data_IF_034378161061
#
_entry.id   IF_034378161061
#
_cell.length_a   1.000
_cell.length_b   1.000
_cell.length_c   1.000
_cell.angle_alpha   90.00
_cell.angle_beta   90.00
_cell.angle_gamma   90.00
#
_symmetry.space_group_name_H-M   'P 1'
#
loop_
_entity.id
_entity.type
_entity.pdbx_description
1 polymer ?
#
# COMPACT_ATOMS: atom_id res chain seq x y z
N UNK A 1 -5.57 -11.32 -19.96
CA UNK A 1 -6.06 -11.67 -21.76
C UNK A 1 -6.51 -10.22 -22.74
N UNK A 2 -7.23 -9.64 -22.02
CA UNK A 2 -8.37 -7.94 -22.15
C UNK A 2 -7.30 -7.53 -22.09
N UNK A 3 -6.87 -7.32 -21.15
CA UNK A 3 -6.46 -5.97 -20.81
C UNK A 3 -4.81 -5.76 -21.26
N UNK A 4 -4.42 -7.18 -21.51
CA UNK A 4 -2.83 -7.71 -22.26
C UNK A 4 -2.84 -6.78 -23.70
N UNK A 5 -4.08 -6.95 -24.57
CA UNK A 5 -3.78 -6.55 -26.01
C UNK A 5 -3.94 -4.97 -26.04
N UNK A 6 -4.62 -4.68 -25.03
CA UNK A 6 -5.18 -2.80 -24.63
C UNK A 6 -3.62 -2.57 -24.43
N UNK A 7 -3.07 -3.08 -23.38
CA UNK A 7 -1.07 -2.65 -22.82
C UNK A 7 -0.58 -2.63 -24.33
N UNK A 8 -0.35 -3.71 -25.29
CA UNK A 8 0.31 -4.12 -26.50
C UNK A 8 -0.51 -2.88 -27.21
N UNK A 9 -1.43 -2.94 -27.42
CA UNK A 9 -1.38 -1.70 -28.78
C UNK A 9 -1.46 -0.14 -27.94
N UNK A 10 -1.10 0.35 -26.91
CA UNK A 10 -1.08 1.43 -26.09
C UNK A 10 0.40 1.41 -26.51
N UNK A 11 1.53 0.26 -26.10
CA UNK A 11 2.83 0.45 -26.02
C UNK A 11 2.84 0.44 -27.36
N UNK A 12 2.48 -0.30 -28.26
CA UNK A 12 2.65 -0.27 -29.88
C UNK A 12 2.78 1.44 -30.62
N UNK A 13 1.53 2.19 -29.56
CA UNK A 13 1.64 3.39 -30.82
C UNK A 13 3.09 4.51 -30.12
N UNK A 14 3.61 5.03 -31.09
CA UNK A 14 4.89 6.03 -31.14
C UNK A 14 4.74 7.00 -30.66
N UNK A 15 3.32 7.74 -30.41
CA UNK A 15 3.01 8.87 -30.17
C UNK A 15 2.63 8.78 -28.27
N UNK A 16 2.89 7.92 -27.56
CA UNK A 16 2.79 7.65 -26.21
C UNK A 16 4.20 7.28 -25.89
N UNK A 17 5.14 8.11 -26.25
CA UNK A 17 6.60 8.36 -26.20
C UNK A 17 6.93 8.91 -24.37
N UNK A 18 5.65 8.49 -23.49
CA UNK A 18 5.98 9.20 -22.24
C UNK A 18 6.64 8.11 -21.58
N UNK A 19 7.25 7.15 -22.24
CA UNK A 19 8.48 6.00 -21.11
C UNK A 19 9.50 6.51 -20.68
N UNK A 20 10.10 7.39 -20.58
CA UNK A 20 10.79 7.78 -19.92
C UNK A 20 10.52 8.32 -18.53
N UNK A 21 9.82 9.19 -18.46
CA UNK A 21 9.18 10.23 -17.94
C UNK A 21 8.18 9.31 -16.27
N UNK A 22 7.57 8.29 -16.85
CA UNK A 22 6.43 7.56 -16.24
C UNK A 22 7.14 6.60 -15.24
N UNK A 23 7.94 6.46 -14.73
CA UNK A 23 9.13 5.70 -13.53
C UNK A 23 9.60 7.04 -12.99
N UNK A 24 9.67 8.28 -13.33
CA UNK A 24 9.80 9.48 -12.40
C UNK A 24 8.98 9.84 -11.80
N UNK A 25 7.93 9.86 -11.84
CA UNK A 25 6.92 10.10 -10.78
C UNK A 25 6.92 9.22 -9.61
N UNK A 26 7.02 7.76 -9.70
CA UNK A 26 6.55 7.07 -8.72
C UNK A 26 8.36 6.93 -7.74
N UNK A 27 9.33 7.07 -8.29
CA UNK A 27 10.59 7.45 -7.83
C UNK A 27 10.44 8.70 -7.06
N UNK A 28 9.77 9.37 -7.79
CA UNK A 28 9.94 10.72 -6.86
C UNK A 28 8.80 10.67 -5.38
N UNK A 29 7.98 9.88 -5.31
CA UNK A 29 7.28 9.69 -4.22
C UNK A 29 7.68 8.42 -3.48
N UNK A 30 8.87 7.85 -3.92
CA UNK A 30 10.07 6.89 -2.64
C UNK A 30 10.55 7.89 -2.44
N UNK A 31 11.51 9.17 -3.32
CA UNK A 31 12.46 9.46 -2.78
C UNK A 31 12.20 10.59 -1.81
N UNK A 32 11.13 11.15 -2.25
CA UNK A 32 10.35 12.04 -0.79
C UNK A 32 9.37 11.79 -0.03
N UNK A 33 8.92 10.56 0.41
CA UNK A 33 9.35 9.34 1.57
C UNK A 33 10.42 9.50 2.10
N UNK A 34 11.28 9.65 1.43
CA UNK A 34 12.33 9.05 2.16
C UNK A 34 12.85 10.34 2.90
N UNK A 35 12.74 11.56 2.61
CA UNK A 35 13.19 12.50 2.70
C UNK A 35 12.42 13.34 3.99
N UNK A 36 10.73 12.93 3.26
CA UNK A 36 9.81 13.20 4.68
C UNK A 36 10.38 12.65 5.96
N UNK A 37 10.33 11.02 5.92
CA UNK A 37 10.15 10.15 7.08
C UNK A 37 11.46 10.02 7.80
N UNK A 38 12.98 10.40 6.69
CA UNK A 38 13.84 10.04 7.39
C UNK A 38 14.64 11.58 7.90
N UNK A 39 14.07 12.60 7.10
CA UNK A 39 15.18 13.85 7.37
C UNK A 39 14.04 14.77 8.06
N UNK A 40 12.94 14.72 7.94
CA UNK A 40 12.15 16.18 8.59
C UNK A 40 11.09 15.16 9.48
N UNK A 41 11.13 14.16 9.07
CA UNK A 41 10.24 13.28 10.59
C UNK A 41 10.80 13.87 11.90
N UNK A 42 11.95 13.73 12.19
CA UNK A 42 12.68 13.79 13.74
C UNK A 42 12.50 15.32 13.86
N UNK A 43 12.41 16.80 13.13
CA UNK A 43 11.97 17.69 13.13
C UNK A 43 10.72 18.43 13.33
N UNK A 44 10.05 17.13 13.85
CA UNK A 44 8.26 17.53 13.56
C UNK A 44 7.59 18.45 14.66
N UNK A 45 8.48 18.58 15.89
CA UNK A 45 8.09 19.56 17.38
C UNK A 45 7.94 20.91 17.11
N UNK A 46 8.97 21.47 15.81
CA UNK A 46 8.91 22.47 15.09
C UNK A 46 7.28 22.60 14.23
N UNK A 47 6.41 23.89 15.22
CA UNK A 47 5.06 23.90 14.54
C UNK A 47 4.90 24.16 12.85
N UNK A 48 5.54 24.93 12.50
CA UNK A 48 5.96 25.16 11.09
C UNK A 48 6.35 23.67 10.19
N UNK A 49 7.16 22.84 10.62
CA UNK A 49 7.91 22.00 9.83
C UNK A 49 6.48 20.91 10.41
N UNK A 50 5.72 20.47 11.06
CA UNK A 50 4.28 19.86 11.08
C UNK A 50 3.90 20.47 9.79
N UNK A 51 3.28 21.61 9.56
CA UNK A 51 2.19 22.09 8.61
C UNK A 51 3.06 22.28 7.77
N UNK A 52 4.41 22.16 6.93
CA UNK A 52 4.92 21.94 5.89
C UNK A 52 4.61 20.48 5.84
N UNK A 53 4.99 19.36 6.77
CA UNK A 53 4.40 17.97 6.54
C UNK A 53 3.26 17.37 5.74
N UNK A 54 2.26 18.34 6.76
CA UNK A 54 1.17 18.01 6.53
C UNK A 54 0.57 18.53 5.02
N UNK A 55 0.86 19.38 4.54
CA UNK A 55 0.62 20.20 3.64
C UNK A 55 1.44 19.47 2.24
N UNK A 56 2.52 19.15 2.36
CA UNK A 56 3.12 17.81 1.19
C UNK A 56 2.33 16.66 1.31
N UNK A 57 2.20 15.89 2.98
CA UNK A 57 1.61 14.91 2.17
C UNK A 57 -0.04 14.89 1.76
N UNK A 58 -0.88 16.09 2.48
CA UNK A 58 -2.08 16.10 1.38
C UNK A 58 -1.35 16.55 -0.06
N UNK A 59 -0.45 16.89 -0.36
CA UNK A 59 -0.21 17.32 -2.29
C UNK A 59 0.15 16.03 -2.58
N UNK A 60 0.63 15.36 -2.24
CA UNK A 60 1.07 13.79 -2.67
C UNK A 60 -0.05 13.26 -2.79
N UNK A 61 -1.07 13.09 -1.68
CA UNK A 61 -2.30 12.46 -1.94
C UNK A 61 -3.27 13.16 -3.03
N UNK A 62 -3.45 14.21 -3.03
CA UNK A 62 -4.29 14.96 -4.57
C UNK A 62 -3.78 14.68 -5.79
N UNK A 63 -2.21 15.08 -5.63
CA UNK A 63 -1.42 14.33 -6.91
C UNK A 63 -1.65 12.97 -7.28
N UNK A 64 -1.48 11.98 -6.43
CA UNK A 64 -1.60 10.55 -6.63
C UNK A 64 -2.72 9.91 -7.17
N UNK A 65 -3.72 10.60 -5.97
CA UNK A 65 -5.35 9.97 -6.44
C UNK A 65 -6.10 10.80 -7.23
N UNK A 66 -5.58 12.08 -7.85
CA UNK A 66 -6.47 12.86 -8.72
C UNK A 66 -6.04 13.31 -9.76
N UNK A 67 -4.84 14.19 -9.93
CA UNK A 67 -4.05 14.99 -10.13
C UNK A 67 -3.31 14.03 -11.46
N UNK A 68 -2.45 13.50 -11.61
CA UNK A 68 -1.96 12.61 -12.47
C UNK A 68 -2.58 11.39 -13.13
N UNK A 69 -3.44 10.67 -12.45
CA UNK A 69 -4.29 9.81 -12.70
C UNK A 69 -5.16 10.30 -13.51
N UNK A 70 -6.07 11.13 -13.20
CA UNK A 70 -7.24 11.58 -13.83
C UNK A 70 -6.87 12.65 -14.67
N UNK A 71 -6.42 13.65 -14.61
CA UNK A 71 -5.71 15.19 -15.61
C UNK A 71 -4.44 14.45 -16.38
N UNK A 72 -4.09 14.15 -15.87
CA UNK A 72 -2.67 13.85 -16.38
C UNK A 72 -2.85 12.32 -17.48
N UNK A 73 -2.53 11.37 -16.89
CA UNK A 73 -2.71 10.35 -17.28
C UNK A 73 -3.93 9.30 -18.18
N UNK A 74 -5.57 10.03 -17.55
CA UNK A 74 -6.63 9.70 -17.67
C UNK A 74 -6.95 8.63 -17.73
N UNK A 75 -6.37 7.73 -16.63
CA UNK A 75 -6.79 6.18 -16.03
C UNK A 75 -8.04 6.13 -15.52
N UNK A 76 -8.74 5.44 -16.18
CA UNK A 76 -10.24 4.79 -16.00
C UNK A 76 -10.41 4.61 -14.55
N UNK A 77 -11.47 4.69 -13.91
CA UNK A 77 -11.69 4.00 -12.94
C UNK A 77 -11.85 2.50 -12.66
N UNK A 78 -11.97 1.89 -13.80
CA UNK A 78 -11.98 0.39 -13.59
C UNK A 78 -10.43 -0.74 -13.91
N UNK A 79 -9.54 0.51 -14.50
CA UNK A 79 -8.01 0.13 -14.35
C UNK A 79 -7.68 0.56 -13.45
N UNK A 80 -8.23 1.51 -12.46
CA UNK A 80 -7.39 1.76 -11.01
C UNK A 80 -8.03 0.99 -10.03
N UNK A 81 -8.87 -0.09 -10.36
CA UNK A 81 -9.15 -0.93 -9.40
C UNK A 81 -10.70 -0.56 -8.68
N UNK A 82 -11.11 0.73 -9.12
CA UNK A 82 -12.28 1.39 -8.03
C UNK A 82 -13.51 1.67 -9.50
N UNK A 83 -14.34 0.97 -8.70
CA UNK A 83 -16.20 1.19 -8.83
C UNK A 83 -16.23 2.91 -9.37
N UNK A 84 -17.75 3.19 -9.67
CA UNK A 84 -18.17 4.21 -10.21
C UNK A 84 -18.95 5.09 -8.62
N UNK A 85 -19.27 6.37 -8.60
CA UNK A 85 -19.42 7.28 -7.62
C UNK A 85 -21.27 6.82 -6.57
N UNK A 86 -21.09 5.93 -7.77
CA UNK A 86 -22.92 5.17 -7.24
C UNK A 86 -22.70 4.23 -6.53
N UNK A 87 -21.63 3.30 -6.22
CA UNK A 87 -21.20 2.17 -5.18
C UNK A 87 -19.76 2.63 -4.77
N UNK A 88 -19.65 4.18 -4.17
CA UNK A 88 -18.94 4.92 -3.47
C UNK A 88 -17.47 4.30 -3.71
N UNK A 89 -17.32 4.07 -5.41
CA UNK A 89 -16.20 4.24 -5.52
C UNK A 89 -15.33 2.46 -5.52
N UNK A 90 -16.22 1.31 -5.12
CA UNK A 90 -16.35 0.40 -4.64
C UNK A 90 -16.88 -0.71 -6.33
N UNK A 91 -15.27 -1.48 -6.74
CA UNK A 91 -15.79 -2.02 -7.97
C UNK A 91 -16.31 -3.36 -7.64
N UNK A 92 -18.02 -3.50 -8.38
CA UNK A 92 -18.64 -4.23 -8.20
C UNK A 92 -18.90 -5.41 -9.30
N UNK A 93 -18.61 -5.02 -9.97
CA UNK A 93 -18.45 -6.17 -11.27
C UNK A 93 -17.96 -7.26 -11.37
N UNK A 94 -16.75 -7.38 -10.69
CA UNK A 94 -15.88 -8.73 -9.96
C UNK A 94 -15.64 -9.01 -8.70
N UNK A 95 -16.73 -8.11 -7.71
CA UNK A 95 -16.62 -8.30 -6.57
C UNK A 95 -16.53 -10.09 -6.14
N UNK A 96 -17.41 -10.76 -6.92
CA UNK A 96 -16.81 -12.18 -6.27
C UNK A 96 -16.19 -13.03 -6.51
N UNK A 97 -15.44 -12.76 -8.05
CA UNK A 97 -14.49 -13.63 -8.46
C UNK A 97 -13.89 -13.16 -7.82
N UNK A 98 -12.99 -12.17 -7.51
CA UNK A 98 -11.71 -11.62 -6.45
C UNK A 98 -12.15 -11.93 -5.20
N UNK A 99 -13.13 -11.61 -4.72
CA UNK A 99 -13.11 -12.47 -2.90
C UNK A 99 -13.17 -13.80 -2.92
N UNK A 100 -13.35 -14.57 -3.72
CA UNK A 100 -12.77 -16.12 -3.97
C UNK A 100 -10.79 -15.76 -3.55
N UNK A 101 -10.04 -15.55 -4.51
CA UNK A 101 -9.05 -15.62 -4.43
C UNK A 101 -8.26 -14.50 -3.33
N UNK A 102 -8.89 -13.39 -3.00
CA UNK A 102 -8.29 -12.45 -2.10
C UNK A 102 -8.47 -13.48 -0.94
N UNK A 103 -9.96 -13.84 -0.57
CA UNK A 103 -9.82 -13.99 0.70
C UNK A 103 -9.15 -15.87 0.60
N UNK A 104 -9.28 -16.49 -0.35
CA UNK A 104 -8.38 -17.56 -0.34
C UNK A 104 -7.06 -17.56 0.64
N UNK A 105 -6.31 -16.51 -0.17
CA UNK A 105 -4.70 -15.81 0.40
C UNK A 105 -4.71 -15.10 1.35
N UNK A 106 -5.88 -14.39 1.63
CA UNK A 106 -5.75 -13.80 3.26
C UNK A 106 -6.15 -15.18 4.23
N UNK A 107 -6.97 -16.14 4.09
CA UNK A 107 -7.34 -17.50 5.02
C UNK A 107 -5.81 -17.78 5.21
N UNK A 108 -4.98 -18.49 3.74
CA UNK A 108 -4.31 -19.27 4.11
C UNK A 108 -3.21 -18.96 5.17
N UNK A 109 -2.99 -16.86 4.82
CA UNK A 109 -1.65 -16.56 5.32
C UNK A 109 -2.05 -16.16 6.76
N UNK A 110 -3.76 -16.13 7.10
CA UNK A 110 -4.04 -15.75 8.32
C UNK A 110 -4.10 -17.15 9.33
N UNK A 111 -3.59 -18.26 9.20
CA UNK A 111 -3.54 -19.71 9.62
C UNK A 111 -2.22 -19.75 9.61
N UNK A 112 -1.22 -19.45 8.33
CA UNK A 112 0.09 -19.58 8.94
C UNK A 112 1.04 -18.32 10.06
N UNK A 113 -0.01 -17.02 9.98
CA UNK A 113 0.60 -16.19 11.17
C UNK A 113 -0.27 -16.35 12.59
N UNK A 114 -1.34 -17.15 12.42
CA UNK A 114 -1.78 -17.81 13.68
C UNK A 114 -1.16 -18.75 14.16
N UNK A 115 -0.61 -19.79 13.47
CA UNK A 115 0.23 -21.07 14.05
C UNK A 115 1.42 -20.51 14.13
N UNK A 116 2.13 -19.45 13.45
CA UNK A 116 3.52 -18.84 13.71
C UNK A 116 3.32 -18.27 15.39
N UNK A 117 2.23 -17.39 15.49
CA UNK A 117 1.57 -17.06 16.86
C UNK A 117 1.48 -17.91 18.23
N UNK A 118 0.93 -18.97 17.12
CA UNK A 118 0.67 -20.08 18.49
C UNK A 118 2.09 -20.74 19.10
N UNK A 119 2.69 -20.93 18.19
CA UNK A 119 4.17 -21.68 18.30
C UNK A 119 5.39 -20.43 18.74
N UNK A 120 5.35 -19.54 18.94
CA UNK A 120 5.79 -18.57 19.88
C UNK A 120 5.50 -18.15 21.00
N UNK A 121 4.42 -17.89 21.17
CA UNK A 121 3.41 -17.48 22.47
C UNK A 121 2.20 -17.99 22.63
N UNK A 122 1.81 -19.01 23.06
CA UNK A 122 0.25 -19.46 22.75
C UNK A 122 -0.65 -18.89 23.42
N UNK A 123 0.26 -18.10 24.70
CA UNK A 123 -0.85 -17.29 25.45
C UNK A 123 -1.62 -15.73 24.90
N UNK A 124 -0.62 -15.50 23.77
CA UNK A 124 -1.14 -14.59 23.30
C UNK A 124 -3.11 -14.31 22.95
N UNK A 125 -3.98 -15.68 22.96
CA UNK A 125 -5.12 -16.09 21.98
C UNK A 125 -5.93 -16.01 23.73
N UNK A 126 -5.27 -16.25 25.09
CA UNK A 126 -6.18 -15.44 26.21
C UNK A 126 -6.22 -14.49 26.56
N UNK A 127 -5.16 -13.38 26.33
CA UNK A 127 -4.90 -12.27 26.84
C UNK A 127 -5.28 -11.04 25.32
N UNK A 128 -6.04 -11.77 24.36
CA UNK A 128 -6.76 -10.88 22.98
C UNK A 128 -7.62 -9.92 23.35
N UNK A 129 -7.43 -8.94 23.37
CA UNK A 129 -8.30 -7.14 23.62
C UNK A 129 -9.00 -7.37 22.09
N UNK A 130 -10.18 -7.72 21.90
CA UNK A 130 -10.77 -7.85 20.44
C UNK A 130 -10.83 -6.33 20.60
N UNK A 131 -11.25 -4.81 21.65
CA UNK A 131 -11.57 -4.04 21.50
C UNK A 131 -10.51 -3.51 20.41
N UNK A 132 -8.74 -3.50 21.06
CA UNK A 132 -7.94 -3.43 20.18
C UNK A 132 -7.45 -3.63 19.01
N UNK A 133 -7.99 -4.86 19.34
CA UNK A 133 -7.72 -5.61 17.51
C UNK A 133 -8.78 -4.94 16.87
N UNK A 134 -9.80 -4.49 16.57
CA UNK A 134 -11.05 -4.00 15.63
C UNK A 134 -10.68 -2.92 15.90
N UNK A 135 -9.80 -1.62 16.49
CA UNK A 135 -9.51 -0.43 16.31
C UNK A 135 -8.28 -0.26 15.22
N UNK A 136 -7.45 -1.43 15.78
CA UNK A 136 -6.10 -1.78 15.11
C UNK A 136 -6.57 -2.07 13.95
N UNK A 137 -7.21 -2.55 13.01
CA UNK A 137 -8.08 -3.67 12.32
C UNK A 137 -8.57 -1.67 11.24
N UNK A 138 -9.35 -1.46 11.85
CA UNK A 138 -9.55 0.55 11.44
C UNK A 138 -9.16 0.75 10.80
N UNK A 139 -7.75 1.04 11.96
CA UNK A 139 -6.46 2.29 11.47
C UNK A 139 -5.56 1.56 10.09
N UNK A 140 -5.81 -0.07 10.45
CA UNK A 140 -4.89 -0.29 9.57
C UNK A 140 -5.71 -0.25 7.95
N UNK A 141 -6.93 -0.33 7.70
CA UNK A 141 -7.68 -0.23 6.92
C UNK A 141 -7.73 0.74 6.10
N UNK A 142 -7.57 2.27 7.00
CA UNK A 142 -7.65 3.78 6.35
C UNK A 142 -6.35 3.49 5.68
N UNK A 143 -5.10 3.18 6.58
CA UNK A 143 -3.50 3.20 6.32
C UNK A 143 -3.53 2.84 5.15
N UNK A 144 -4.31 1.45 4.88
CA UNK A 144 -4.36 0.87 3.51
C UNK A 144 -4.47 0.85 2.70
N UNK A 145 -6.12 1.33 2.70
CA UNK A 145 -6.85 2.14 1.77
C UNK A 145 -5.81 3.24 0.95
N UNK A 146 -5.53 4.76 1.86
CA UNK A 146 -4.19 5.63 1.24
C UNK A 146 -2.62 4.82 0.35
N UNK A 147 -2.04 3.40 1.62
CA UNK A 147 -1.19 2.87 0.34
C UNK A 147 -1.86 2.53 -1.30
N UNK A 148 -2.61 2.05 -0.66
CA UNK A 148 -3.19 1.29 -2.22
C UNK A 148 -3.70 2.23 -3.18
N UNK A 149 -4.09 3.43 -2.80
CA UNK A 149 -4.35 4.50 -3.82
C UNK A 149 -3.23 4.61 -4.48
N UNK A 150 -2.40 4.84 -3.34
CA UNK A 150 -0.74 5.44 -4.06
C UNK A 150 -0.45 4.53 -4.89
N UNK A 151 0.10 2.99 -4.51
CA UNK A 151 0.90 2.05 -5.15
C UNK A 151 0.32 1.32 -5.97
N UNK A 152 -1.12 1.08 -5.86
CA UNK A 152 -2.05 -0.12 -6.25
C UNK A 152 -2.60 0.65 -7.48
N UNK A 153 -3.20 1.80 -7.19
CA UNK A 153 -3.80 2.43 -7.98
C UNK A 153 -3.50 3.75 -9.19
N UNK A 154 -2.76 3.90 -8.39
CA UNK A 154 -1.52 4.98 -9.10
C UNK A 154 -0.22 4.40 -9.41
N UNK A 155 0.60 3.93 -8.87
CA UNK A 155 2.07 3.49 -9.57
C UNK A 155 2.02 2.33 -10.12
N UNK A 156 1.28 1.72 -9.81
CA UNK A 156 1.12 0.20 -10.52
C UNK A 156 1.17 0.86 -11.99
N UNK A 157 -0.48 1.25 -12.56
CA UNK A 157 -0.41 1.93 -13.57
C UNK A 157 0.21 2.70 -13.97
N UNK A 158 0.95 3.42 -13.91
CA UNK A 158 2.14 4.33 -14.33
C UNK A 158 3.35 3.49 -14.99
N UNK A 159 3.58 2.49 -13.93
CA UNK A 159 5.11 0.94 -14.01
C UNK A 159 4.27 0.03 -15.21
N UNK A 160 3.11 -0.37 -15.63
CA UNK A 160 2.55 -0.93 -15.88
C UNK A 160 2.71 -0.30 -17.25
N UNK A 161 2.09 1.01 -18.30
CA UNK A 161 2.08 1.71 -18.99
C UNK A 161 3.94 2.18 -19.28
N UNK A 162 4.55 2.33 -18.43
CA UNK A 162 5.92 3.12 -18.60
C UNK A 162 7.16 1.43 -18.90
N UNK A 163 6.92 0.25 -19.07
CA UNK A 163 7.63 -0.77 -19.25
C UNK A 163 6.82 -1.05 -20.03
N UNK A 164 8.13 -2.20 -21.55
CA UNK A 164 8.97 -3.35 -20.68
C UNK A 164 10.53 -2.63 -20.49
N UNK A 165 10.93 -2.62 -19.62
CA UNK A 165 12.33 -2.72 -19.24
C UNK A 165 13.14 -3.73 -19.79
N UNK A 166 12.61 -4.81 -20.24
CA UNK A 166 13.37 -6.00 -21.06
C UNK A 166 12.15 -6.86 -21.86
N UNK A 167 12.43 -7.34 -23.31
CA UNK A 167 11.38 -8.13 -24.48
C UNK A 167 11.43 -9.12 -23.50
N UNK A 168 12.49 -10.12 -22.90
CA UNK A 168 12.35 -11.11 -22.44
C UNK A 168 11.30 -12.18 -21.17
N UNK A 169 10.65 -10.31 -20.37
CA UNK A 169 10.02 -11.10 -19.51
C UNK A 169 8.81 -10.51 -19.39
N UNK A 170 7.79 -10.99 -19.75
CA UNK A 170 6.49 -10.86 -19.37
C UNK A 170 6.11 -9.50 -18.51
N UNK A 171 5.65 -8.97 -18.86
CA UNK A 171 5.05 -7.28 -18.66
C UNK A 171 4.48 -7.12 -17.59
N UNK A 172 3.77 -7.78 -17.26
CA UNK A 172 2.79 -7.65 -15.88
C UNK A 172 4.25 -8.79 -14.67
N UNK A 173 4.76 -9.34 -15.12
CA UNK A 173 5.87 -10.13 -14.21
C UNK A 173 6.61 -8.93 -13.61
N UNK A 174 7.26 -7.93 -15.02
CA UNK A 174 8.40 -6.53 -14.31
C UNK A 174 7.60 -5.83 -13.48
N UNK A 175 6.19 -5.50 -13.73
CA UNK A 175 5.49 -4.33 -13.29
C UNK A 175 5.05 -4.85 -11.73
N UNK A 176 4.58 -6.09 -11.44
CA UNK A 176 4.45 -6.51 -9.91
C UNK A 176 5.95 -6.60 -9.59
N UNK A 177 6.59 -7.10 -9.82
CA UNK A 177 8.17 -7.11 -8.81
C UNK A 177 8.69 -5.66 -8.64
N UNK A 178 8.31 -4.79 -9.27
CA UNK A 178 8.80 -3.31 -9.27
C UNK A 178 7.86 -2.81 -8.14
N UNK A 179 6.61 -3.00 -8.57
CA UNK A 179 5.57 -2.18 -7.46
C UNK A 179 5.53 -3.21 -6.16
N UNK A 180 5.83 -4.30 -5.72
CA UNK A 180 6.32 -4.81 -4.25
C UNK A 180 7.61 -4.90 -4.10
N UNK A 181 8.61 -4.50 -5.03
CA UNK A 181 9.60 -4.14 -4.06
C UNK A 181 9.56 -2.52 -3.92
N UNK A 182 9.12 -1.53 -4.09
CA UNK A 182 8.97 -0.09 -4.12
C UNK A 182 8.36 0.02 -2.61
N UNK A 183 7.30 -0.99 -2.32
CA UNK A 183 6.14 -1.20 -0.97
C UNK A 183 7.61 -1.37 -0.43
N UNK A 184 8.14 -2.71 -0.49
CA UNK A 184 9.02 -3.51 0.18
C UNK A 184 9.87 -2.24 0.56
N UNK A 185 10.71 -1.01 0.26
CA UNK A 185 11.42 -0.35 0.43
C UNK A 185 11.13 0.78 1.26
N UNK A 186 9.71 0.67 1.09
CA UNK A 186 8.70 2.12 2.26
C UNK A 186 9.09 1.37 3.77
N UNK A 187 9.84 0.35 3.64
CA UNK A 187 9.84 -0.36 5.29
C UNK A 187 11.12 -0.71 5.66
N UNK A 188 12.26 -0.03 4.88
CA UNK A 188 13.42 0.11 5.53
C UNK A 188 13.77 0.72 6.90
N UNK A 189 14.53 0.66 8.28
CA UNK A 189 15.63 -0.44 8.08
C UNK A 189 15.11 -1.90 8.37
N UNK A 190 13.85 -2.19 8.54
CA UNK A 190 12.89 -2.71 8.96
C UNK A 190 12.68 -4.31 8.25
N UNK A 191 13.64 -4.98 7.86
CA UNK A 191 14.19 -6.45 7.46
C UNK A 191 12.89 -7.68 7.22
N UNK A 192 12.81 -7.61 8.40
CA UNK A 192 11.52 -8.65 8.62
C UNK A 192 10.24 -8.24 8.03
N UNK A 193 10.11 -7.05 7.95
CA UNK A 193 8.80 -6.10 7.25
C UNK A 193 9.42 -6.16 5.98
N UNK A 194 10.26 -5.94 5.51
CA UNK A 194 10.84 -6.00 4.06
C UNK A 194 10.44 -6.99 2.99
N UNK A 195 11.10 -8.36 3.55
CA UNK A 195 10.73 -9.37 3.30
C UNK A 195 9.49 -9.98 3.23
N UNK A 196 8.93 -9.80 4.42
CA UNK A 196 7.21 -10.40 4.28
C UNK A 196 6.32 -9.76 3.43
N UNK A 197 6.90 -8.05 2.87
CA UNK A 197 5.84 -7.49 2.47
C UNK A 197 6.01 -7.70 0.98
N UNK A 198 7.58 -7.69 0.53
CA UNK A 198 8.00 -8.09 -0.74
C UNK A 198 7.31 -9.24 -1.33
N UNK A 199 7.00 -10.71 -0.65
CA UNK A 199 6.37 -11.71 -1.10
C UNK A 199 5.01 -12.05 -0.86
N UNK A 200 4.47 -11.46 0.11
CA UNK A 200 3.12 -11.22 -0.01
C UNK A 200 2.57 -9.69 -0.73
N UNK A 201 3.11 -8.37 -0.76
CA UNK A 201 2.97 -8.01 -1.59
C UNK A 201 3.38 -8.75 -3.33
N UNK A 202 4.30 -9.67 -3.72
CA UNK A 202 3.95 -10.09 -4.66
C UNK A 202 2.61 -10.65 -5.40
N UNK A 203 2.57 -11.56 -4.26
CA UNK A 203 1.36 -12.49 -4.71
C UNK A 203 0.30 -11.40 -4.39
N UNK A 204 -0.40 -10.15 -3.74
CA UNK A 204 -1.29 -9.56 -4.15
C UNK A 204 -1.73 -8.77 -4.91
N UNK A 205 -0.29 -8.38 -5.41
CA UNK A 205 -0.22 -7.23 -6.72
C UNK A 205 -0.16 -8.42 -8.16
N UNK A 206 -0.11 -9.24 -8.09
CA UNK A 206 -0.44 -10.30 -8.87
C UNK A 206 -1.98 -10.56 -9.35
N UNK A 207 -2.52 -11.02 -8.06
CA UNK A 207 -3.74 -10.78 -8.02
C UNK A 207 -4.61 -9.53 -8.30
N UNK A 208 -4.25 -8.50 -8.09
CA UNK A 208 -4.76 -7.53 -8.46
C UNK A 208 -4.42 -7.22 -10.01
N UNK A 209 -3.90 -7.47 -10.44
CA UNK A 209 -3.05 -7.43 -12.11
C UNK A 209 -4.10 -8.56 -12.65
N UNK A 210 -5.15 -9.34 -12.24
CA UNK A 210 -5.65 -10.60 -12.52
C UNK A 210 -7.38 -9.60 -12.54
N UNK A 211 -7.66 -9.56 -11.28
CA UNK A 211 -8.68 -9.13 -10.56
C UNK A 211 -8.75 -7.75 -9.80
N UNK A 212 -8.47 -6.47 -10.85
CA UNK A 212 -8.37 -5.01 -10.14
C UNK A 212 -9.64 -4.77 -9.29
N UNK A 213 -9.50 -4.79 -8.07
CA UNK A 213 -9.85 -4.41 -6.94
C UNK A 213 -9.74 -3.99 -5.61
N UNK A 214 -9.78 -2.81 -5.71
CA UNK A 214 -8.88 -2.25 -5.04
C UNK A 214 -9.51 -2.10 -3.30
N UNK A 215 -10.78 -2.68 -3.29
CA UNK A 215 -11.49 -2.40 -2.08
C UNK A 215 -11.02 -3.89 -1.25
N UNK A 216 -11.07 -4.91 -1.98
CA UNK A 216 -10.64 -6.14 -1.78
C UNK A 216 -8.94 -6.04 -1.11
N UNK A 217 -8.57 -5.76 -2.26
CA UNK A 217 -7.03 -5.31 -1.68
C UNK A 217 -6.78 -4.69 -0.29
N UNK A 218 -7.21 -3.26 0.01
CA UNK A 218 -7.33 -2.66 1.10
C UNK A 218 -7.71 -3.26 1.97
N UNK A 219 -8.94 -4.19 2.39
CA UNK A 219 -9.67 -5.55 3.17
C UNK A 219 -8.41 -6.27 3.73
N UNK A 220 -7.79 -7.02 2.24
CA UNK A 220 -6.68 -8.04 2.86
C UNK A 220 -5.33 -7.61 2.95
N UNK A 221 -4.82 -6.34 2.71
CA UNK A 221 -3.94 -5.84 3.69
C UNK A 221 -3.92 -5.35 4.97
N UNK A 222 -5.43 -4.87 5.49
CA UNK A 222 -6.16 -4.33 6.39
C UNK A 222 -5.56 -5.69 7.78
N UNK A 223 -5.99 -7.08 6.92
CA UNK A 223 -6.23 -8.50 8.27
C UNK A 223 -4.90 -8.97 7.86
N UNK A 224 -4.02 -8.61 7.28
CA UNK A 224 -2.85 -9.35 7.34
C UNK A 224 -2.05 -8.58 8.36
N UNK A 225 -1.71 -7.43 8.36
CA UNK A 225 -1.51 -5.85 8.85
C UNK A 225 -1.62 -5.96 10.44
N UNK A 226 -3.15 -6.67 10.22
CA UNK A 226 -3.69 -6.26 11.92
C UNK A 226 -2.89 -7.81 12.69
N UNK A 227 -3.16 -8.85 11.93
CA UNK A 227 -2.91 -10.16 12.58
C UNK A 227 -1.50 -10.03 13.02
N UNK A 228 -0.72 -10.06 12.19
CA UNK A 228 1.01 -9.47 12.31
C UNK A 228 1.60 -8.58 13.45
N UNK A 229 0.80 -7.99 13.38
CA UNK A 229 0.57 -6.51 14.38
C UNK A 229 0.12 -7.31 15.90
N UNK A 230 -0.59 -7.46 16.36
CA UNK A 230 -1.63 -7.37 17.27
C UNK A 230 -1.62 -9.11 17.43
N UNK A 231 -1.48 -10.14 16.85
CA UNK A 231 -1.59 -11.83 17.32
C UNK A 231 0.04 -11.92 17.05
N UNK A 232 0.72 -11.81 16.11
CA UNK A 232 2.58 -12.08 16.24
C UNK A 232 3.44 -10.68 16.26
N UNK A 233 2.68 -9.93 16.40
CA UNK A 233 3.56 -8.44 17.56
C UNK A 233 4.68 -8.61 16.32
N UNK A 234 4.57 -8.63 15.79
CA UNK A 234 5.86 -8.00 14.70
C UNK A 234 6.04 -6.89 14.97
N UNK A 235 7.17 -6.33 14.84
CA UNK A 235 7.54 -4.74 14.93
C UNK A 235 7.46 -4.18 13.22
N UNK A 236 6.10 -3.18 13.79
CA UNK A 236 5.87 -2.74 12.38
C UNK A 236 6.57 -1.28 12.05
N UNK A 237 7.22 -0.83 12.49
CA UNK A 237 8.05 0.42 12.46
C UNK A 237 8.67 0.43 11.62
N UNK A 238 8.68 2.14 10.79
CA UNK A 238 9.82 1.97 10.20
C UNK A 238 10.57 3.66 9.80
N UNK A 239 11.13 3.94 9.26
CA UNK A 239 12.17 5.14 9.19
C UNK A 239 13.06 4.97 10.61
N UNK A 240 13.19 6.57 10.60
CA UNK A 240 13.73 6.84 12.09
C UNK A 240 12.89 6.47 13.40
N UNK A 241 11.27 6.11 13.04
CA UNK A 241 10.91 5.57 14.12
C UNK A 241 11.02 3.96 14.33
N UNK A 242 11.75 3.43 13.74
CA UNK A 242 12.50 1.92 14.08
C UNK A 242 13.23 2.27 15.47
N UNK A 243 14.15 3.05 14.89
CA UNK A 243 15.08 3.36 16.61
C UNK A 243 14.33 4.33 17.77
N UNK A 244 13.87 5.08 17.29
CA UNK A 244 12.99 6.10 18.20
C UNK A 244 11.84 6.06 18.39
N UNK A 245 11.50 5.65 19.67
CA UNK A 245 9.43 5.25 19.36
C UNK A 245 8.82 6.76 19.74
N UNK A 246 9.63 7.69 20.45
CA UNK A 246 8.72 9.00 20.95
C UNK A 246 8.26 9.88 19.71
N UNK A 247 9.02 9.51 18.35
CA UNK A 247 9.10 10.91 16.88
C UNK A 247 7.85 10.59 16.38
N UNK A 248 7.00 9.27 16.53
CA UNK A 248 6.06 8.80 15.69
C UNK A 248 5.60 9.78 15.23
N UNK A 249 5.67 10.63 14.04
CA UNK A 249 4.65 11.78 13.51
C UNK A 249 3.09 11.95 13.43
N UNK A 250 2.34 10.60 12.68
CA UNK A 250 0.81 10.61 13.04
C UNK A 250 0.71 10.85 14.59
N UNK A 251 0.87 10.48 15.80
CA UNK A 251 0.98 10.93 16.96
C UNK A 251 0.35 12.26 17.15
N UNK A 252 1.65 13.40 16.20
CA UNK A 252 1.70 14.59 16.72
C UNK A 252 0.63 15.55 15.84
N UNK A 253 0.55 14.86 14.26
CA UNK A 253 0.05 15.59 13.62
C UNK A 253 -1.42 15.57 13.74
N UNK A 254 -2.39 14.15 14.15
CA UNK A 254 -3.33 14.36 14.05
C UNK A 254 -4.35 14.32 15.09
N UNK A 255 -4.72 15.32 15.71
CA UNK A 255 -5.43 15.32 17.10
C UNK A 255 -6.03 14.50 17.59
N UNK A 256 -5.86 14.02 19.02
CA UNK A 256 -6.87 12.79 19.36
C UNK A 256 -5.62 11.34 19.21
N UNK A 257 -5.11 11.25 18.08
CA UNK A 257 -4.84 9.92 18.15
C UNK A 257 -3.52 9.81 19.04
N UNK A 258 -2.51 11.01 19.83
CA UNK A 258 -1.89 10.25 21.02
C UNK A 258 -2.75 9.50 21.65
N UNK A 259 -3.91 10.27 22.74
CA UNK A 259 -4.83 9.66 23.23
C UNK A 259 -5.56 7.89 22.94
N UNK A 260 -6.07 7.67 21.40
CA UNK A 260 -6.26 6.71 20.94
C UNK A 260 -5.25 5.84 20.48
N UNK A 261 -4.25 5.80 20.12
CA UNK A 261 -2.83 4.78 20.36
C UNK A 261 -2.24 4.82 21.65
N UNK A 262 -1.87 5.48 22.50
CA UNK A 262 -1.42 5.45 24.08
C UNK A 262 -2.34 4.70 25.20
N UNK A 263 -3.25 4.45 24.31
CA UNK A 263 -4.32 3.41 25.36
C UNK A 263 -4.65 1.97 24.69
N UNK A 264 -3.83 1.55 23.08
CA UNK A 264 -3.39 0.50 22.93
C UNK A 264 -2.69 -0.41 22.28
N UNK A 265 -1.41 0.25 22.72
CA UNK A 265 -0.33 0.09 22.13
C UNK A 265 0.52 -0.14 23.55
#
# INVERSE_FOLDING_TARGET
>A
MAFDKQADALAADPSQQYFSAGLIEPSFLLVGNYIVVWWLAPHIDNGIVSLILTSAFLAVILYTVIISPVYIHKHDLQSRGLGPPSTFFIRTDNLMEGAKIFAGNVFILSILILLAAWWKRPDVFLSLDWGALSLKFLIYFFSSLLQNLIFISYAFNIVYYSLPLTARIPHRVQTVVVIASLFSLFHLPNWPMMILTMIIGTVFTWHYYIHRNLFLMVCSQAIIGTLLHRVLEINMRIGPFYWDTDTYVIRKIVPGMAELIGKSF
#
